data_IF_133574701065
#
_entry.id   IF_133574701065
#
_cell.length_a   1.000
_cell.length_b   1.000
_cell.length_c   1.000
_cell.angle_alpha   90.00
_cell.angle_beta   90.00
_cell.angle_gamma   90.00
#
_symmetry.space_group_name_H-M   'P 1'
#
loop_
_entity.id
_entity.type
_entity.pdbx_description
1 polymer ?
#
# COMPACT_ATOMS: atom_id res chain seq x y z
N UNK A 1 -29.89 18.96 -4.69
CA UNK A 1 -30.27 17.75 -3.68
C UNK A 1 -28.47 17.31 -3.31
N UNK A 2 -28.36 17.68 -2.93
CA UNK A 2 -26.76 17.06 -2.09
C UNK A 2 -26.92 15.59 -1.22
N UNK A 3 -26.81 14.85 -1.57
CA UNK A 3 -26.85 13.37 -0.95
C UNK A 3 -25.88 13.63 -0.19
N UNK A 4 -25.92 13.49 1.17
CA UNK A 4 -25.35 13.71 2.60
C UNK A 4 -24.67 12.04 2.17
N UNK A 5 -23.30 11.82 1.90
CA UNK A 5 -22.74 10.41 2.10
C UNK A 5 -22.49 10.57 3.23
N UNK A 6 -23.06 9.31 3.91
CA UNK A 6 -23.28 8.54 5.55
C UNK A 6 -21.58 8.30 5.61
N UNK A 7 -20.74 8.69 5.96
CA UNK A 7 -19.24 8.35 6.04
C UNK A 7 -19.53 7.22 6.35
N UNK A 8 -18.80 6.18 5.96
CA UNK A 8 -18.69 4.80 6.40
C UNK A 8 -17.57 4.91 7.15
N UNK A 9 -17.49 4.41 8.13
CA UNK A 9 -16.48 4.01 9.63
C UNK A 9 -15.36 2.71 8.68
N UNK A 10 -15.73 1.81 8.14
CA UNK A 10 -15.22 0.84 7.61
C UNK A 10 -14.11 0.89 6.44
N UNK A 11 -13.09 0.17 6.20
CA UNK A 11 -12.14 0.48 5.06
C UNK A 11 -13.32 0.17 3.56
N UNK A 12 -13.18 1.17 2.55
CA UNK A 12 -13.63 0.75 1.60
C UNK A 12 -12.48 0.07 0.54
N UNK A 13 -11.23 0.06 0.81
CA UNK A 13 -10.56 -1.22 -0.17
C UNK A 13 -9.09 -1.06 0.98
N UNK A 14 -8.58 -2.75 0.31
CA UNK A 14 -7.62 -3.37 1.04
C UNK A 14 -6.44 -3.63 0.47
N UNK A 15 -5.25 -2.80 0.64
CA UNK A 15 -4.31 -2.68 0.15
C UNK A 15 -2.94 -3.55 0.35
N UNK A 16 -2.37 -4.53 0.11
CA UNK A 16 -1.41 -5.66 0.57
C UNK A 16 -0.55 -4.86 0.10
N UNK A 17 0.70 -4.94 1.51
CA UNK A 17 1.65 -4.64 1.43
C UNK A 17 2.92 -5.50 1.20
N UNK A 18 3.46 -5.65 -0.10
CA UNK A 18 4.80 -6.32 -0.11
C UNK A 18 5.79 -6.16 -0.90
N UNK A 19 6.85 -6.73 -0.35
CA UNK A 19 8.32 -6.63 -0.88
C UNK A 19 9.21 -7.34 0.14
N UNK A 20 10.59 -7.37 -0.01
CA UNK A 20 11.46 -7.87 0.11
C UNK A 20 11.58 -7.42 2.04
N UNK A 21 11.74 -8.20 3.05
CA UNK A 21 12.22 -8.14 4.67
C UNK A 21 13.21 -6.60 4.62
N UNK A 22 12.58 -6.26 5.29
CA UNK A 22 13.99 -4.54 5.70
C UNK A 22 13.63 -3.50 4.40
N UNK A 23 12.57 -4.09 3.66
CA UNK A 23 12.46 -2.76 2.42
C UNK A 23 11.70 -1.60 2.86
N UNK A 24 10.74 -1.86 4.03
CA UNK A 24 10.24 -0.90 4.95
C UNK A 24 9.05 -0.75 5.01
N UNK A 25 8.12 -2.26 4.92
CA UNK A 25 6.91 -2.30 4.50
C UNK A 25 5.82 -1.62 5.87
N UNK A 26 6.82 -2.20 7.44
CA UNK A 26 5.61 -1.68 7.96
C UNK A 26 6.16 -0.62 8.61
N UNK A 27 7.01 0.27 8.67
CA UNK A 27 7.82 2.03 8.47
C UNK A 27 7.04 2.67 7.45
N UNK A 28 6.26 2.01 6.70
CA UNK A 28 5.39 2.99 5.58
C UNK A 28 4.02 2.42 5.78
N UNK A 29 3.59 1.32 6.26
CA UNK A 29 2.39 1.41 7.21
C UNK A 29 2.17 2.18 7.80
N UNK A 30 3.25 2.19 9.13
CA UNK A 30 3.35 3.64 10.44
C UNK A 30 2.58 5.04 10.06
N UNK A 31 3.95 5.07 8.70
CA UNK A 31 3.64 6.49 8.44
C UNK A 31 2.05 6.89 7.57
N UNK A 32 1.96 5.97 6.54
CA UNK A 32 0.39 5.92 6.38
C UNK A 32 -0.65 6.14 7.06
N UNK A 33 -0.86 5.10 8.16
CA UNK A 33 -1.72 4.87 9.33
C UNK A 33 -1.62 5.60 10.52
N UNK A 34 -0.81 5.88 10.88
CA UNK A 34 -0.14 6.10 12.41
C UNK A 34 0.07 4.95 13.26
N UNK A 35 -0.24 4.02 12.63
CA UNK A 35 -0.25 2.66 13.24
C UNK A 35 0.78 1.53 12.98
N UNK A 36 1.60 0.96 14.33
CA UNK A 36 2.12 0.10 13.97
C UNK A 36 1.87 -0.73 13.98
N UNK A 37 2.27 -1.68 12.99
CA UNK A 37 1.73 -3.32 13.00
C UNK A 37 2.37 -4.17 13.32
N UNK A 38 4.12 -4.15 13.33
CA UNK A 38 4.86 -5.16 13.84
C UNK A 38 4.52 -5.62 15.60
N UNK A 39 3.68 -6.19 15.48
CA UNK A 39 3.40 -6.52 17.22
C UNK A 39 4.67 -8.53 17.32
N UNK A 40 5.14 -8.34 16.24
CA UNK A 40 5.43 -10.23 16.51
C UNK A 40 6.99 -10.60 17.18
N UNK A 41 7.38 -9.38 17.58
CA UNK A 41 8.67 -10.03 18.47
C UNK A 41 8.34 -10.41 19.72
N UNK A 42 7.08 -10.17 20.27
CA UNK A 42 6.12 -10.92 21.28
C UNK A 42 5.69 -12.72 20.86
N UNK A 43 5.30 -12.73 19.51
CA UNK A 43 4.81 -13.52 19.38
C UNK A 43 5.55 -14.68 18.92
N UNK A 44 6.68 -14.51 18.08
CA UNK A 44 7.61 -15.51 18.11
C UNK A 44 8.28 -15.91 19.49
N UNK A 45 8.22 -15.17 20.73
CA UNK A 45 8.62 -16.30 21.63
C UNK A 45 7.57 -17.06 22.16
N UNK A 46 6.14 -16.92 21.88
CA UNK A 46 5.26 -17.99 22.26
C UNK A 46 4.58 -18.76 21.49
N UNK A 47 5.20 -19.03 19.82
CA UNK A 47 4.59 -20.47 19.26
C UNK A 47 2.86 -20.29 18.38
N UNK A 48 2.66 -18.77 18.46
CA UNK A 48 1.40 -18.18 18.10
C UNK A 48 0.84 -18.10 17.01
N UNK A 49 -0.26 -18.59 16.18
CA UNK A 49 -0.46 -18.54 14.93
C UNK A 49 -0.10 -16.96 13.69
N UNK A 50 0.31 -16.57 13.29
CA UNK A 50 0.58 -15.98 12.19
C UNK A 50 -0.56 -15.30 12.40
N UNK A 51 -0.55 -14.07 12.72
CA UNK A 51 -1.82 -12.70 12.51
C UNK A 51 -1.96 -12.18 11.05
N UNK A 52 -2.52 -11.69 10.35
CA UNK A 52 -1.95 -10.70 9.10
C UNK A 52 -2.57 -9.44 10.32
N UNK A 53 -1.96 -8.28 9.78
CA UNK A 53 -1.90 -7.00 10.77
C UNK A 53 -2.95 -6.01 9.86
N UNK A 54 -3.44 -5.69 10.60
CA UNK A 54 -4.48 -4.61 9.54
C UNK A 54 -4.14 -3.45 10.36
N UNK A 55 -3.73 -2.24 9.10
CA UNK A 55 -3.47 -1.24 9.98
C UNK A 55 -4.73 0.07 9.24
N UNK A 56 -5.84 0.75 9.54
CA UNK A 56 -7.06 1.28 8.83
C UNK A 56 -6.14 2.63 9.01
N UNK A 57 -6.73 3.77 7.84
CA UNK A 57 -6.60 4.76 7.69
C UNK A 57 -7.34 5.87 6.62
N UNK A 58 -7.23 6.95 7.15
CA UNK A 58 -8.22 7.34 5.71
C UNK A 58 -7.58 8.59 4.79
N UNK A 59 -7.85 9.14 3.74
CA UNK A 59 -7.31 9.77 3.35
C UNK A 59 -7.90 11.19 2.87
N UNK A 60 -6.84 11.74 2.87
CA UNK A 60 -7.62 13.05 2.96
C UNK A 60 -7.37 14.10 1.64
N UNK A 61 -7.99 15.10 0.84
CA UNK A 61 -7.47 16.22 0.80
C UNK A 61 -8.04 17.35 0.92
N UNK A 62 -6.95 18.69 0.94
CA UNK A 62 -7.00 20.08 1.46
C UNK A 62 -7.41 20.95 0.08
N UNK A 63 -8.05 21.98 0.45
CA UNK A 63 -9.16 22.75 -0.68
C UNK A 63 -7.51 23.02 -1.73
N UNK A 64 -7.01 23.06 -1.19
CA UNK A 64 -5.79 23.34 -2.51
C UNK A 64 -4.92 21.97 -3.27
N UNK A 65 -5.44 20.78 -3.18
CA UNK A 65 -5.71 19.87 -3.81
C UNK A 65 -4.28 18.57 -2.81
N UNK A 66 -3.48 19.01 -1.86
CA UNK A 66 -2.74 18.00 -1.31
C UNK A 66 -3.09 17.08 -0.79
N UNK A 67 -2.54 15.70 -0.66
CA UNK A 67 -3.57 14.49 -0.15
C UNK A 67 -2.47 14.55 0.82
N UNK A 68 -3.36 13.92 1.94
CA UNK A 68 -2.55 13.26 3.22
C UNK A 68 -3.43 12.10 4.19
N UNK A 69 -2.57 11.74 4.27
CA UNK A 69 -3.34 10.90 5.58
C UNK A 69 -4.15 11.17 6.99
N UNK A 70 -4.66 10.90 7.48
CA UNK A 70 -5.14 10.36 8.89
C UNK A 70 -4.49 11.25 9.56
N UNK A 71 -4.38 12.47 10.21
CA UNK A 71 -3.52 13.33 11.76
C UNK A 71 -2.33 13.82 10.78
N UNK A 72 -2.13 13.88 9.57
CA UNK A 72 -0.73 14.41 9.33
C UNK A 72 -1.10 15.50 7.77
N UNK A 73 -2.64 16.38 8.33
CA UNK A 73 -2.49 17.00 7.30
C UNK A 73 -1.57 18.33 7.06
N UNK A 74 -1.07 19.22 6.56
CA UNK A 74 0.24 20.19 5.97
C UNK A 74 0.37 21.38 7.23
N UNK A 75 -0.96 21.80 7.35
CA UNK A 75 -1.06 22.73 8.43
C UNK A 75 -1.34 22.66 9.98
N UNK A 76 -0.84 20.92 10.07
CA UNK A 76 -1.16 20.41 11.09
C UNK A 76 -2.83 20.44 12.08
N UNK A 77 -2.80 20.05 12.88
CA UNK A 77 -3.81 19.58 13.59
C UNK A 77 -5.55 20.72 13.08
N UNK A 78 -5.38 22.22 13.21
CA UNK A 78 -6.22 22.92 12.62
C UNK A 78 -6.72 22.75 11.09
N UNK A 79 -6.13 22.30 10.40
CA UNK A 79 -6.48 22.21 8.38
C UNK A 79 -7.57 21.78 8.89
N UNK A 80 -8.61 22.03 7.75
CA UNK A 80 -9.67 21.27 7.48
C UNK A 80 -9.20 20.64 5.83
N UNK A 81 -9.78 19.12 5.39
CA UNK A 81 -9.45 18.44 4.02
C UNK A 81 -10.81 18.17 4.08
N UNK A 82 -10.88 17.42 2.98
CA UNK A 82 -12.28 16.35 2.29
C UNK A 82 -11.72 14.95 2.46
N UNK A 83 -12.34 14.22 3.32
CA UNK A 83 -12.31 12.87 3.26
C UNK A 83 -12.70 12.40 1.85
N UNK A 84 -11.50 11.77 1.42
CA UNK A 84 -11.59 11.02 0.02
C UNK A 84 -12.08 9.44 0.52
N UNK A 85 -11.15 8.64 1.03
CA UNK A 85 -11.98 7.00 1.35
C UNK A 85 -10.95 6.66 2.61
N UNK A 86 -11.59 5.66 2.91
CA UNK A 86 -10.79 4.84 4.26
C UNK A 86 -10.38 4.09 3.67
N UNK A 87 -8.92 3.39 3.97
CA UNK A 87 -8.17 2.29 3.27
C UNK A 87 -7.59 1.20 4.41
N UNK A 88 -7.73 -0.26 4.21
CA UNK A 88 -6.86 -0.73 4.96
C UNK A 88 -5.49 -1.47 4.52
N UNK A 89 -4.69 -1.06 5.43
CA UNK A 89 -3.10 -1.62 4.63
C UNK A 89 -3.11 -3.71 5.53
N UNK A 90 -3.06 -4.00 4.42
CA UNK A 90 -2.81 -5.27 4.88
C UNK A 90 -1.26 -5.93 4.89
N UNK A 91 -0.72 -6.12 6.31
CA UNK A 91 0.70 -6.46 5.98
C UNK A 91 0.94 -7.79 6.90
N UNK A 92 1.47 -8.74 6.26
CA UNK A 92 1.38 -10.22 6.34
C UNK A 92 3.25 -10.23 6.42
N UNK A 93 3.28 -10.56 7.65
CA UNK A 93 4.68 -10.79 8.37
C UNK A 93 5.32 -12.28 7.72
N UNK A 94 5.90 -12.64 7.37
CA UNK A 94 6.86 -13.45 7.17
C UNK A 94 6.33 -14.26 5.21
N UNK A 95 7.45 -14.56 4.51
CA UNK A 95 7.48 -15.53 3.74
C UNK A 95 6.04 -16.04 2.76
N UNK A 96 6.14 -17.48 3.83
CA UNK A 96 5.41 -18.36 3.87
C UNK A 96 3.95 -17.85 3.75
N UNK A 97 3.53 -16.99 4.85
CA UNK A 97 2.49 -16.75 5.15
C UNK A 97 1.64 -15.62 3.75
N UNK A 98 2.38 -14.60 3.59
CA UNK A 98 1.84 -13.80 2.16
C UNK A 98 1.47 -14.51 1.19
N UNK A 99 2.06 -15.70 0.67
CA UNK A 99 1.67 -16.65 -0.44
C UNK A 99 0.69 -17.05 -0.23
N UNK A 100 0.25 -17.96 1.12
CA UNK A 100 -0.21 -18.47 1.40
C UNK A 100 -1.53 -17.40 1.43
N UNK A 101 -1.85 -16.56 2.35
CA UNK A 101 -2.86 -15.45 2.22
C UNK A 101 -3.59 -15.35 1.12
N UNK A 102 -2.06 -14.64 0.31
CA UNK A 102 -2.70 -13.89 -1.13
C UNK A 102 -3.30 -15.33 -2.12
N UNK A 103 -2.42 -16.36 -1.86
CA UNK A 103 -3.39 -17.74 -3.00
C UNK A 103 -4.45 -18.40 -2.37
N UNK A 104 -4.65 -17.71 -1.06
CA UNK A 104 -6.11 -18.12 -0.25
C UNK A 104 -7.34 -17.16 -0.08
N UNK A 105 -6.57 -16.17 -0.39
CA UNK A 105 -7.37 -14.26 -0.06
C UNK A 105 -6.88 -13.58 -1.19
N UNK A 106 -6.94 -13.98 -2.77
CA UNK A 106 -7.10 -13.25 -3.46
C UNK A 106 -8.41 -12.16 -4.01
N UNK A 107 -9.33 -12.16 -3.09
CA UNK A 107 -10.66 -11.54 -2.66
C UNK A 107 -10.51 -10.93 -1.95
N UNK A 108 -9.51 -10.59 -1.01
CA UNK A 108 -9.21 -9.86 0.47
C UNK A 108 -8.83 -8.10 -0.21
N UNK A 109 -8.10 -8.40 -1.34
CA UNK A 109 -7.08 -7.37 -1.64
C UNK A 109 -7.09 -6.51 -2.61
N UNK A 110 -7.80 -5.67 -3.01
CA UNK A 110 -8.22 -4.81 -4.16
C UNK A 110 -7.31 -3.98 -4.90
N UNK A 111 -5.78 -4.13 -4.17
CA UNK A 111 -4.63 -3.62 -4.80
C UNK A 111 -3.55 -3.99 -3.97
N UNK A 112 -2.31 -3.56 -3.96
CA UNK A 112 -0.97 -3.90 -4.02
C UNK A 112 0.17 -2.67 -3.90
N UNK A 113 0.97 -3.02 -2.83
CA UNK A 113 2.01 -1.34 -2.71
C UNK A 113 3.52 -2.50 -3.10
N UNK A 114 3.98 -2.66 -3.90
CA UNK A 114 5.49 -3.26 -4.10
C UNK A 114 6.52 -2.67 -3.67
N UNK A 115 6.73 -2.67 -2.38
CA UNK A 115 8.02 -1.77 -1.47
C UNK A 115 9.17 -2.85 -2.19
N UNK A 116 10.47 -1.22 -2.84
CA UNK A 116 11.82 -1.70 -3.00
C UNK A 116 12.74 -0.69 -2.63
N UNK A 117 13.63 -1.71 -1.36
CA UNK A 117 14.53 -0.41 -1.11
C UNK A 117 15.36 0.05 -2.22
N UNK A 118 16.10 1.56 -1.97
CA UNK A 118 16.89 1.75 -2.90
C UNK A 118 18.12 1.58 -2.75
N UNK A 119 18.30 1.19 -1.61
CA UNK A 119 19.65 0.53 -0.86
C UNK A 119 20.17 -0.59 -1.77
N UNK A 120 18.83 -1.36 -2.04
CA UNK A 120 19.46 -2.51 -2.71
C UNK A 120 19.51 -3.18 -4.31
N UNK A 121 20.35 -3.88 -4.60
CA UNK A 121 20.06 -4.01 -6.07
C UNK A 121 18.12 -4.96 -6.10
N UNK A 122 17.65 -4.39 -7.20
CA UNK A 122 16.19 -4.71 -7.52
C UNK A 122 16.68 -5.95 -8.58
N UNK A 123 15.64 -7.34 -8.61
CA UNK A 123 15.16 -8.10 -7.75
C UNK A 123 15.89 -8.14 -6.95
N UNK A 124 15.25 -8.51 -5.46
CA UNK A 124 15.66 -9.14 -4.85
C UNK A 124 14.98 -10.90 -4.73
N UNK A 125 15.19 -11.50 -4.06
CA UNK A 125 14.66 -12.99 -4.30
C UNK A 125 13.34 -13.07 -3.95
N UNK A 126 12.74 -12.17 -2.61
CA UNK A 126 11.17 -12.64 -2.37
C UNK A 126 10.39 -11.11 -3.00
N UNK A 127 11.36 -10.13 -3.41
CA UNK A 127 10.52 -9.28 -4.11
C UNK A 127 10.38 -9.96 -5.55
N UNK A 128 10.57 -11.17 -6.76
CA UNK A 128 9.91 -11.79 -7.48
C UNK A 128 8.95 -12.73 -6.92
N UNK A 129 9.32 -13.51 -6.09
CA UNK A 129 8.39 -14.26 -5.18
C UNK A 129 6.57 -13.80 -5.21
N UNK A 130 7.14 -12.29 -4.75
CA UNK A 130 6.05 -11.61 -4.24
C UNK A 130 5.07 -11.11 -5.12
N UNK A 131 5.93 -10.84 -6.74
CA UNK A 131 5.46 -10.09 -8.14
C UNK A 131 4.82 -11.09 -8.33
N UNK A 132 5.10 -12.87 -8.49
CA UNK A 132 4.28 -13.62 -9.35
C UNK A 132 3.30 -14.11 -8.34
N UNK A 133 3.34 -14.22 -7.06
CA UNK A 133 2.26 -14.22 -6.00
C UNK A 133 0.68 -13.30 -6.60
N UNK A 134 1.74 -12.14 -6.89
CA UNK A 134 0.57 -10.82 -6.92
C UNK A 134 -0.45 -11.56 -8.65
N UNK A 135 0.53 -11.96 -9.76
CA UNK A 135 0.10 -12.30 -10.65
C UNK A 135 -0.88 -13.33 -10.94
N UNK A 136 -0.69 -14.59 -9.99
CA UNK A 136 -1.41 -15.88 -9.17
C UNK A 136 -2.51 -15.31 -9.01
N UNK A 137 -2.34 -14.50 -8.03
CA UNK A 137 -3.67 -13.98 -7.37
C UNK A 137 -4.44 -13.11 -7.89
N UNK A 138 -4.42 -12.65 -9.21
CA UNK A 138 -4.86 -11.73 -9.75
C UNK A 138 -5.05 -10.29 -9.56
N UNK A 139 -4.27 -9.91 -9.08
CA UNK A 139 -3.77 -8.67 -8.30
C UNK A 139 -3.42 -7.47 -9.41
N UNK A 140 -4.17 -6.90 -10.17
CA UNK A 140 -3.61 -6.06 -11.18
C UNK A 140 -3.22 -4.62 -10.80
N UNK A 141 -4.10 -4.25 -10.03
CA UNK A 141 -3.64 -2.83 -9.20
C UNK A 141 -2.30 -3.05 -8.32
N UNK A 142 -1.65 -2.73 -9.09
CA UNK A 142 0.04 -2.34 -8.14
C UNK A 142 0.25 -0.98 -8.15
N UNK A 143 0.79 -0.37 -7.13
CA UNK A 143 1.85 0.42 -7.01
C UNK A 143 2.95 0.12 -6.96
N UNK A 144 4.37 0.54 -7.14
CA UNK A 144 5.51 0.72 -7.05
C UNK A 144 6.10 1.32 -6.47
N UNK A 145 6.69 1.14 -4.67
CA UNK A 145 7.22 2.36 -4.13
C UNK A 145 8.92 1.60 -3.77
N UNK A 146 9.41 2.61 -4.63
CA UNK A 146 11.35 3.30 -4.06
C UNK A 146 10.98 3.63 -2.70
N UNK A 147 11.44 2.62 -1.67
CA UNK A 147 11.70 3.41 -0.46
C UNK A 147 12.87 4.08 -0.07
N UNK A 148 13.54 4.89 1.08
CA UNK A 148 15.01 4.55 1.68
C UNK A 148 15.16 5.48 0.51
N UNK A 149 15.11 6.35 -0.19
CA UNK A 149 15.59 7.75 -1.24
C UNK A 149 16.72 8.67 -0.05
N UNK A 150 15.99 8.28 0.94
CA UNK A 150 16.81 9.53 1.64
C UNK A 150 18.45 8.78 2.27
N UNK A 151 18.82 7.93 2.56
CA UNK A 151 19.63 7.25 2.75
C UNK A 151 20.62 6.73 1.64
N UNK A 152 20.18 6.98 0.05
CA UNK A 152 20.94 7.02 -0.67
C UNK A 152 21.74 8.67 -1.56
N UNK A 153 22.64 7.92 -2.65
CA UNK A 153 23.19 9.32 -3.45
C UNK A 153 22.03 9.80 -4.73
N UNK A 154 21.89 10.57 -5.16
CA UNK A 154 21.30 10.48 -6.53
C UNK A 154 21.04 9.81 -7.51
N UNK A 155 22.64 9.53 -7.41
CA UNK A 155 22.66 8.73 -8.78
C UNK A 155 22.12 7.29 -8.45
N UNK A 156 22.35 6.67 -7.29
CA UNK A 156 21.74 5.48 -6.63
C UNK A 156 19.98 5.23 -6.93
N UNK A 157 19.66 6.31 -6.78
CA UNK A 157 18.57 6.31 -6.49
C UNK A 157 18.08 6.43 -8.00
N UNK A 158 18.49 6.67 -8.81
CA UNK A 158 18.14 6.93 -10.55
C UNK A 158 18.77 5.51 -11.38
N UNK A 159 19.74 4.83 -10.75
CA UNK A 159 20.20 3.56 -10.72
C UNK A 159 19.36 2.14 -10.36
N UNK A 160 18.50 2.77 -9.00
CA UNK A 160 17.56 1.32 -8.73
C UNK A 160 15.82 1.60 -9.49
N UNK A 161 15.75 2.66 -9.84
CA UNK A 161 14.41 3.09 -10.44
C UNK A 161 14.26 2.35 -11.98
N UNK A 162 15.93 2.90 -12.63
CA UNK A 162 15.72 1.96 -13.43
C UNK A 162 15.77 0.05 -13.22
N UNK A 163 16.24 -0.12 -12.31
CA UNK A 163 16.23 -1.83 -11.85
C UNK A 163 15.01 -1.76 -11.78
N UNK A 164 14.21 -1.41 -11.16
CA UNK A 164 13.07 -1.20 -10.86
C UNK A 164 12.08 -1.51 -12.06
N UNK A 165 12.41 -0.36 -12.71
CA UNK A 165 11.33 -0.77 -14.61
C UNK A 165 12.24 -1.76 -15.26
N UNK A 166 13.17 -2.29 -15.39
CA UNK A 166 13.62 -3.14 -16.05
C UNK A 166 12.87 -5.20 -15.27
N UNK A 167 13.18 -4.87 -13.75
CA UNK A 167 12.36 -5.88 -13.45
C UNK A 167 10.61 -6.29 -13.83
N UNK A 168 10.18 -4.43 -13.86
CA UNK A 168 8.32 -5.04 -13.78
C UNK A 168 8.22 -5.50 -15.34
N UNK A 169 9.12 -5.01 -16.10
CA UNK A 169 8.92 -4.89 -17.60
C UNK A 169 8.52 -6.85 -17.63
N UNK A 170 7.32 -6.68 -18.73
CA UNK A 170 6.61 -8.24 -19.31
C UNK A 170 6.10 -8.52 -17.88
N UNK A 171 5.68 -7.82 -16.77
CA UNK A 171 4.94 -8.55 -15.70
C UNK A 171 3.53 -8.02 -15.71
N UNK A 172 2.43 -8.04 -14.76
CA UNK A 172 1.47 -7.54 -14.17
C UNK A 172 1.86 -6.15 -14.05
N UNK A 173 2.88 -5.35 -13.65
CA UNK A 173 3.50 -4.19 -13.13
C UNK A 173 3.77 -3.75 -14.05
N UNK A 174 4.20 -3.93 -15.13
CA UNK A 174 4.61 -3.30 -16.46
C UNK A 174 4.28 -1.72 -16.36
N UNK A 175 3.17 -1.49 -16.17
CA UNK A 175 2.37 -0.36 -16.19
C UNK A 175 1.92 0.36 -14.81
N UNK A 176 2.83 -0.48 -13.77
CA UNK A 176 2.50 0.25 -12.46
C UNK A 176 3.16 1.42 -12.44
N UNK A 177 2.88 2.73 -11.89
CA UNK A 177 3.38 3.64 -11.34
C UNK A 177 4.52 3.67 -10.10
N UNK A 178 5.72 3.87 -10.48
CA UNK A 178 6.94 3.86 -9.57
C UNK A 178 6.81 5.28 -8.87
N UNK A 179 6.96 5.26 -7.55
CA UNK A 179 7.02 6.12 -6.64
C UNK A 179 8.28 6.26 -5.74
N UNK A 180 8.60 7.06 -5.51
CA UNK A 180 10.18 7.11 -4.43
C UNK A 180 9.56 7.61 -3.43
N UNK A 181 10.18 6.91 -2.71
CA UNK A 181 9.74 7.86 -1.11
C UNK A 181 10.53 7.50 -0.01
N UNK A 182 10.67 8.52 0.99
CA UNK A 182 11.46 8.42 2.08
C UNK A 182 10.10 7.92 3.12
N UNK A 183 9.82 7.09 3.59
CA UNK A 183 8.75 6.51 4.59
C UNK A 183 9.10 6.89 6.42
N UNK A 184 10.46 6.83 6.60
CA UNK A 184 10.94 7.83 7.65
C UNK A 184 10.91 9.16 7.88
N UNK A 185 11.33 9.87 6.39
CA UNK A 185 11.07 11.51 6.75
C UNK A 185 9.72 11.83 5.97
N UNK A 186 8.52 11.31 5.69
CA UNK A 186 7.58 11.43 5.34
C UNK A 186 7.46 12.58 3.64
N UNK A 187 8.82 12.04 2.86
CA UNK A 187 8.87 12.37 1.73
C UNK A 187 8.27 11.35 0.48
N UNK A 188 7.74 12.88 -0.38
CA UNK A 188 6.28 11.86 -1.19
C UNK A 188 5.21 11.42 -0.71
N UNK A 189 4.91 11.08 0.46
CA UNK A 189 4.11 10.29 0.77
C UNK A 189 2.37 10.95 0.01
N UNK A 190 2.37 12.41 0.00
CA UNK A 190 1.32 13.10 -0.55
C UNK A 190 1.05 12.79 -1.95
N UNK A 191 2.19 12.30 -2.71
CA UNK A 191 1.86 11.73 -4.03
C UNK A 191 1.79 10.20 -4.25
N UNK A 192 2.26 9.70 -3.18
CA UNK A 192 2.07 8.63 -3.19
C UNK A 192 0.30 8.31 -2.79
N UNK A 193 0.02 8.76 -2.05
CA UNK A 193 -1.45 9.00 -1.43
C UNK A 193 -2.43 9.07 -2.57
N UNK A 194 -2.24 10.13 -3.40
CA UNK A 194 -3.01 10.33 -5.08
C UNK A 194 -2.85 9.35 -6.02
N UNK A 195 -1.56 8.53 -6.04
CA UNK A 195 -0.97 7.39 -7.19
C UNK A 195 -1.86 6.36 -6.30
N UNK A 196 -2.38 6.03 -4.90
CA UNK A 196 -2.93 5.49 -5.11
C UNK A 196 -4.26 5.08 -4.86
N UNK A 197 -5.16 6.75 -5.25
CA UNK A 197 -6.06 6.77 -5.13
C UNK A 197 -6.71 6.52 -6.65
N UNK A 198 -5.89 6.98 -7.49
CA UNK A 198 -5.72 6.80 -8.64
C UNK A 198 -5.42 5.66 -9.72
N UNK A 199 -4.48 4.73 -8.74
CA UNK A 199 -4.36 3.20 -9.82
C UNK A 199 -4.84 2.14 -8.69
N UNK A 200 -5.41 2.23 -7.74
CA UNK A 200 -6.62 1.21 -6.66
C UNK A 200 -7.84 1.65 -6.74
N UNK A 201 -8.76 1.59 -7.73
CA UNK A 201 -10.02 2.16 -7.58
C UNK A 201 -10.83 1.41 -6.71
N UNK A 202 -12.14 2.23 -5.57
CA UNK A 202 -12.84 1.19 -4.90
C UNK A 202 -13.63 0.71 -5.81
N UNK A 203 -13.99 -1.07 -5.87
CA UNK A 203 -14.73 -1.97 -6.50
C UNK A 203 -16.44 -1.52 -6.04
N UNK A 204 -16.94 -0.42 -6.34
CA UNK A 204 -17.95 -0.30 -6.09
C UNK A 204 -19.06 -1.79 -7.12
N UNK A 205 -19.37 -2.55 -5.72
CA UNK A 205 -20.19 -3.35 -6.09
C UNK A 205 -21.33 -3.48 -6.16
N UNK A 206 -21.71 -2.78 -7.65
CA UNK A 206 -23.51 -2.64 -7.30
C UNK A 206 -23.53 -3.69 -7.89
N UNK A 207 -24.12 -5.20 -7.25
CA UNK A 207 -24.94 -5.87 -7.16
C UNK A 207 -26.13 -5.45 -7.11
N UNK A 208 -26.78 -5.55 -8.45
CA UNK A 208 -28.55 -5.47 -8.23
C UNK A 208 -29.25 -6.55 -7.22
N UNK A 209 -29.40 -5.82 -6.53
CA UNK A 209 -30.16 -6.46 -5.40
C UNK A 209 -31.55 -7.64 -6.45
N UNK A 210 -32.06 -8.88 -5.72
CA UNK A 210 -32.60 -10.01 -6.09
C UNK A 210 -33.86 -9.32 -5.71
N UNK A 211 -34.34 -8.18 -5.56
CA UNK A 211 -35.31 -7.56 -5.20
C UNK A 211 -35.74 -6.53 -6.64
N UNK A 212 -35.01 -6.80 -7.30
CA UNK A 212 -35.23 -5.54 -8.49
C UNK A 212 -35.44 -6.71 -9.83
N UNK A 213 -35.95 -7.67 -9.42
CA UNK A 213 -36.40 -8.76 -10.61
C UNK A 213 -37.77 -8.81 -10.31
N UNK A 214 -38.30 -7.26 -10.54
CA UNK A 214 -40.03 -7.91 -10.63
C UNK A 214 -40.78 -7.83 -11.97
#
# INVERSE_FOLDING_TARGET
MKLSKSKSKQPEVNIGMVGHVDHGKTTLTQALSGTWTDTHSEERKRGISIKLGYADTSFHVTEEGEHYAKGKHPDGDKGKGDLLRVVSFVDAPGHETLMAVMISGASIMDGALLLVAATEKCPQPQTKEHLAALEIAGIENIVVVQNKIDIVSKERAIESYNEIKDFVSGTIAEDAPIIPVSAHHDVNLDILIETIEKAIPCLLYTSPSPRDRG
#
